data_IF_825366243385
#
_entry.id   IF_825366243385
#
_cell.length_a   1.000
_cell.length_b   1.000
_cell.length_c   1.000
_cell.angle_alpha   90.00
_cell.angle_beta   90.00
_cell.angle_gamma   90.00
#
_symmetry.space_group_name_H-M   'P 1'
#
loop_
_entity.id
_entity.type
_entity.pdbx_description
1 polymer ?
#
# COMPACT_ATOMS: atom_id res chain seq x y z
N UNK A 1 2.42 -14.08 -31.15
CA UNK A 1 1.44 -13.96 -30.61
C UNK A 1 1.23 -12.56 -29.34
N UNK A 2 0.61 -11.72 -29.34
CA UNK A 2 0.90 -10.79 -28.91
C UNK A 2 0.02 -10.79 -27.58
N UNK A 3 0.74 -10.34 -26.46
CA UNK A 3 0.58 -10.17 -24.80
C UNK A 3 0.18 -11.28 -23.97
N UNK A 4 0.13 -12.73 -24.84
CA UNK A 4 -0.74 -13.66 -24.56
C UNK A 4 -2.60 -13.34 -24.13
N UNK A 5 -2.56 -12.03 -25.21
CA UNK A 5 -4.33 -12.10 -24.80
C UNK A 5 -5.12 -12.71 -25.41
N UNK A 6 -6.01 -13.81 -24.81
CA UNK A 6 -6.80 -14.05 -25.21
C UNK A 6 -8.75 -13.29 -26.09
N UNK A 7 -8.98 -13.71 -27.12
CA UNK A 7 -10.41 -12.87 -27.20
C UNK A 7 -11.14 -13.26 -26.17
N UNK A 8 -12.55 -12.54 -26.28
CA UNK A 8 -13.64 -12.62 -25.56
C UNK A 8 -13.83 -11.62 -24.00
N UNK A 9 -12.53 -10.81 -24.02
CA UNK A 9 -12.69 -9.92 -23.09
C UNK A 9 -13.90 -9.28 -23.00
N UNK A 10 -14.18 -9.01 -21.29
CA UNK A 10 -15.51 -8.65 -21.41
C UNK A 10 -16.00 -8.03 -20.12
N UNK A 11 -14.66 -8.06 -19.15
CA UNK A 11 -15.30 -7.47 -17.74
C UNK A 11 -14.15 -6.96 -17.40
N UNK A 12 -14.12 -6.09 -16.29
CA UNK A 12 -13.09 -5.44 -15.15
C UNK A 12 -12.23 -5.91 -15.03
N UNK A 13 -12.02 -7.56 -15.12
CA UNK A 13 -10.75 -8.12 -14.62
C UNK A 13 -9.84 -8.43 -15.80
N UNK A 14 -10.65 -8.79 -17.01
CA UNK A 14 -9.98 -8.83 -18.24
C UNK A 14 -9.02 -7.97 -18.43
N UNK A 15 -9.87 -6.81 -18.41
CA UNK A 15 -8.85 -5.08 -18.78
C UNK A 15 -7.77 -4.76 -17.93
N UNK A 16 -7.49 -5.57 -16.82
CA UNK A 16 -7.00 -4.81 -16.03
C UNK A 16 -5.46 -6.42 -16.40
N UNK A 17 -5.53 -7.42 -16.59
CA UNK A 17 -4.79 -8.51 -17.23
C UNK A 17 -4.58 -8.01 -18.19
N UNK A 18 -5.20 -7.36 -19.29
CA UNK A 18 -4.43 -6.69 -20.41
C UNK A 18 -3.80 -5.77 -20.17
N UNK A 19 -3.64 -5.22 -19.25
CA UNK A 19 -3.01 -3.63 -19.18
C UNK A 19 -1.36 -4.10 -18.44
N UNK A 20 -1.62 -5.41 -17.90
CA UNK A 20 -0.45 -5.79 -17.00
C UNK A 20 0.07 -6.54 -18.41
N UNK A 21 -0.28 -7.10 -19.01
CA UNK A 21 0.07 -7.86 -20.36
C UNK A 21 1.02 -6.97 -21.17
N UNK A 22 0.16 -5.65 -21.36
CA UNK A 22 0.82 -4.64 -22.24
C UNK A 22 2.09 -4.68 -21.82
N UNK A 23 1.43 -3.76 -20.47
CA UNK A 23 3.27 -3.66 -19.79
C UNK A 23 4.29 -4.36 -19.85
N UNK A 24 3.96 -5.87 -19.65
CA UNK A 24 5.39 -7.17 -19.69
C UNK A 24 6.06 -6.74 -21.16
N UNK A 25 4.66 -7.17 -22.14
CA UNK A 25 5.82 -6.93 -23.67
C UNK A 25 6.22 -5.76 -24.05
N UNK A 26 6.04 -4.78 -23.17
CA UNK A 26 7.11 -3.90 -23.49
C UNK A 26 7.76 -3.33 -22.84
N UNK A 27 8.22 -4.26 -21.75
CA UNK A 27 9.44 -4.37 -20.53
C UNK A 27 9.48 -3.39 -19.79
N UNK A 28 8.17 -2.64 -19.56
CA UNK A 28 8.55 -1.82 -18.78
C UNK A 28 8.69 -2.35 -17.71
N UNK A 29 7.69 -3.79 -17.31
CA UNK A 29 8.01 -4.25 -15.79
C UNK A 29 9.34 -4.47 -15.56
N UNK A 30 10.16 -4.88 -15.88
CA UNK A 30 11.57 -4.50 -16.15
C UNK A 30 12.22 -3.70 -14.81
N UNK A 31 11.49 -3.06 -14.44
CA UNK A 31 11.85 -1.86 -13.42
C UNK A 31 11.43 -2.96 -12.63
N UNK A 32 11.95 -2.93 -11.56
CA UNK A 32 11.91 -3.43 -10.12
C UNK A 32 10.82 -2.84 -9.45
N UNK A 33 9.82 -3.69 -9.32
CA UNK A 33 8.33 -2.95 -8.41
C UNK A 33 8.85 -2.18 -6.79
N UNK A 34 8.33 -1.52 -6.64
CA UNK A 34 8.60 -0.99 -5.26
C UNK A 34 7.77 -1.45 -4.24
N UNK A 35 8.40 -1.71 -2.84
CA UNK A 35 7.56 -2.82 -1.90
C UNK A 35 7.17 -1.33 -1.39
N UNK A 36 5.96 -2.22 -1.07
CA UNK A 36 5.03 -1.43 0.04
C UNK A 36 4.25 -2.35 1.39
N UNK A 37 4.01 -1.42 2.11
CA UNK A 37 3.35 -1.98 3.52
C UNK A 37 1.99 -1.37 3.60
N UNK A 38 0.81 -2.44 4.29
CA UNK A 38 -0.41 -1.37 4.97
C UNK A 38 -0.10 -1.61 6.38
N UNK A 39 -0.01 -0.43 7.01
CA UNK A 39 -0.12 -0.21 8.74
C UNK A 39 -1.15 0.22 9.12
N UNK A 40 -1.66 -0.91 9.86
CA UNK A 40 -3.56 -0.48 10.55
C UNK A 40 -4.22 -1.71 9.43
N UNK A 41 -5.29 -2.73 9.56
CA UNK A 41 -5.89 -3.28 9.30
C UNK A 41 -7.52 -3.16 9.52
N UNK A 42 -7.87 -1.65 9.81
CA UNK A 42 -9.00 -1.53 10.06
C UNK A 42 -10.22 -1.35 8.65
N UNK A 43 -11.14 -0.50 9.13
CA UNK A 43 -11.99 -0.63 7.12
C UNK A 43 -10.86 -0.21 6.65
N UNK A 44 -9.95 1.07 6.20
CA UNK A 44 -9.61 1.12 5.03
C UNK A 44 -8.40 0.23 4.85
N UNK A 45 -8.03 0.09 5.38
CA UNK A 45 -6.24 -1.07 5.27
C UNK A 45 -6.75 -2.02 5.00
N UNK A 46 -7.72 -2.73 5.41
CA UNK A 46 -8.54 -4.33 4.91
C UNK A 46 -8.87 -4.35 3.73
N UNK A 47 -9.40 -3.25 3.44
CA UNK A 47 -9.83 -2.85 2.46
C UNK A 47 -9.16 -2.87 1.03
N UNK A 48 -7.62 -2.60 1.26
CA UNK A 48 -6.37 -2.45 0.24
C UNK A 48 -5.75 -3.91 0.60
N UNK A 49 -6.38 -5.04 1.12
CA UNK A 49 -5.76 -6.40 1.25
C UNK A 49 -6.35 -7.06 -0.38
N UNK A 50 -7.40 -6.66 -0.86
CA UNK A 50 -7.17 -6.59 -2.84
C UNK A 50 -6.79 -5.78 -3.32
N UNK A 51 -5.21 -6.77 -3.90
CA UNK A 51 -4.12 -5.86 -4.57
C UNK A 51 -4.74 -5.56 -5.75
N UNK A 52 -5.86 -6.24 -6.44
CA UNK A 52 -5.74 -5.86 -7.92
C UNK A 52 -5.66 -4.42 -7.82
N UNK A 53 -6.05 -3.13 -7.27
CA UNK A 53 -5.68 -1.86 -7.42
C UNK A 53 -4.18 -1.51 -7.80
N UNK A 54 -3.37 -2.75 -7.59
CA UNK A 54 -2.04 -2.34 -7.13
C UNK A 54 -1.03 -2.23 -8.72
N UNK A 55 -2.06 -3.29 -9.70
CA UNK A 55 -1.57 -3.95 -10.64
C UNK A 55 -1.54 -3.36 -11.80
N UNK A 56 -0.03 -3.40 -11.91
CA UNK A 56 0.32 -2.39 -13.06
C UNK A 56 0.91 -1.02 -12.79
N UNK A 57 1.32 -0.85 -11.39
CA UNK A 57 1.26 0.50 -10.81
C UNK A 57 3.04 0.87 -10.58
N UNK A 58 3.62 -0.15 -10.79
CA UNK A 58 4.96 -0.60 -10.39
C UNK A 58 5.02 -0.34 -8.25
N UNK A 59 4.42 -0.66 -7.94
CA UNK A 59 4.05 -0.87 -6.40
C UNK A 59 3.88 -1.83 -6.43
N UNK A 60 4.55 -2.76 -5.14
CA UNK A 60 3.70 -4.19 -4.35
C UNK A 60 3.70 -4.26 -3.32
N UNK A 61 2.38 -4.87 -2.53
CA UNK A 61 2.32 -4.85 -1.21
C UNK A 61 2.56 -6.03 -0.74
N UNK A 62 3.96 -6.18 -0.08
CA UNK A 62 4.45 -7.71 0.60
C UNK A 62 4.19 -7.86 1.96
N UNK A 63 3.37 -6.27 2.94
CA UNK A 63 2.59 -7.35 4.03
C UNK A 63 2.29 -6.02 4.42
N UNK A 64 1.26 -6.89 5.64
CA UNK A 64 0.34 -5.89 6.30
C UNK A 64 0.79 -5.78 7.83
N UNK A 65 0.09 -4.93 8.54
CA UNK A 65 0.45 -5.30 9.80
C UNK A 65 -0.63 -4.48 10.97
N UNK A 66 -0.95 -5.06 12.15
CA UNK A 66 -2.19 -4.46 12.64
C UNK A 66 -1.74 -4.78 14.61
N UNK A 67 -1.68 -4.00 15.14
CA UNK A 67 -2.29 -3.87 16.63
C UNK A 67 -2.66 -5.21 17.03
N UNK A 68 -3.72 -4.99 16.46
CA UNK A 68 -4.73 -6.40 17.03
C UNK A 68 -4.30 -7.53 16.02
N UNK A 69 -3.87 -8.58 17.29
CA UNK A 69 -3.52 -9.38 16.56
C UNK A 69 -4.40 -10.46 15.96
N UNK A 70 -5.43 -10.48 16.34
CA UNK A 70 -6.88 -11.12 15.90
C UNK A 70 -6.76 -10.52 14.79
N UNK A 71 -6.81 -9.25 14.12
CA UNK A 71 -7.43 -9.02 12.42
C UNK A 71 -5.93 -9.90 11.78
N UNK A 72 -4.94 -10.05 12.08
CA UNK A 72 -3.93 -10.21 11.61
C UNK A 72 -4.38 -12.03 11.19
N UNK A 73 -5.20 -12.85 11.76
CA UNK A 73 -5.13 -13.99 12.42
C UNK A 73 -6.71 -13.99 11.13
N UNK A 74 -7.14 -13.32 11.10
CA UNK A 74 -8.78 -13.94 10.90
C UNK A 74 -8.70 -12.96 9.08
N UNK A 75 -8.08 -12.35 9.04
CA UNK A 75 -8.47 -11.36 7.75
C UNK A 75 -7.65 -12.30 6.56
N UNK A 76 -8.27 -12.05 5.58
CA UNK A 76 -7.32 -13.24 4.22
C UNK A 76 -7.13 -12.13 3.41
N UNK A 77 -5.64 -12.46 2.60
CA UNK A 77 -5.11 -11.77 2.52
C UNK A 77 -4.08 -12.80 1.27
N UNK A 78 -3.00 -11.91 0.52
CA UNK A 78 -2.22 -12.90 -0.91
C UNK A 78 -0.80 -12.66 -0.01
N UNK A 79 -0.53 -11.79 0.66
CA UNK A 79 0.66 -11.22 1.71
C UNK A 79 0.23 -11.61 3.05
N UNK A 80 1.53 -11.51 3.56
CA UNK A 80 1.80 -11.76 5.21
C UNK A 80 0.88 -11.03 6.02
N UNK A 81 0.43 -11.03 6.85
CA UNK A 81 -0.36 -10.55 7.76
C UNK A 81 0.60 -10.09 9.14
N UNK A 82 1.38 -9.27 9.78
CA UNK A 82 1.71 -9.67 10.76
C UNK A 82 1.36 -8.69 12.43
N UNK A 83 1.82 -8.89 13.61
CA UNK A 83 1.80 -8.01 14.31
C UNK A 83 2.59 -7.16 14.37
N UNK A 84 1.89 -5.38 14.70
CA UNK A 84 2.44 -4.33 15.28
C UNK A 84 4.00 -4.77 15.43
N UNK A 85 4.50 -5.41 16.39
CA UNK A 85 5.54 -5.84 16.97
C UNK A 85 6.72 -6.00 16.36
N UNK A 86 6.05 -6.62 14.92
CA UNK A 86 7.00 -6.89 14.36
C UNK A 86 7.26 -6.05 13.08
N UNK A 87 7.16 -4.62 13.04
CA UNK A 87 7.19 -3.79 11.91
C UNK A 87 8.49 -3.11 11.44
N UNK A 88 9.17 -3.27 12.64
CA UNK A 88 10.95 -3.09 12.15
C UNK A 88 11.59 -4.19 11.33
N UNK A 89 11.17 -5.22 11.65
CA UNK A 89 11.76 -6.25 11.52
C UNK A 89 11.48 -7.08 10.11
N UNK A 90 10.20 -7.05 9.79
CA UNK A 90 9.77 -7.19 8.86
C UNK A 90 10.07 -6.24 7.60
N UNK A 91 10.05 -5.36 8.00
CA UNK A 91 10.76 -3.66 7.11
C UNK A 91 11.63 -4.04 6.41
N UNK A 92 13.20 -4.15 7.77
CA UNK A 92 14.35 -4.44 7.18
C UNK A 92 14.65 -6.08 6.43
N UNK A 93 13.91 -7.17 6.65
CA UNK A 93 13.95 -8.19 6.10
C UNK A 93 13.49 -8.14 4.71
N UNK A 94 12.31 -7.59 4.46
CA UNK A 94 11.43 -7.55 3.23
C UNK A 94 12.57 -5.77 2.15
N UNK A 95 12.90 -5.68 2.64
CA UNK A 95 13.38 -4.32 2.01
C UNK A 95 12.35 -3.22 1.30
N UNK A 96 10.93 -2.90 2.60
CA UNK A 96 10.24 -2.36 2.34
C UNK A 96 10.50 -0.58 1.99
N UNK A 97 10.14 -0.03 1.12
CA UNK A 97 10.40 1.35 1.27
C UNK A 97 8.94 2.20 1.46
N UNK A 98 7.84 1.95 1.12
CA UNK A 98 6.72 2.80 0.64
C UNK A 98 5.73 2.16 2.28
N UNK A 99 5.01 3.27 2.71
CA UNK A 99 4.42 2.32 3.14
C UNK A 99 2.70 3.24 3.81
N UNK A 100 1.40 2.51 3.62
CA UNK A 100 0.12 3.29 4.13
C UNK A 100 -0.18 3.28 4.84
N UNK A 101 -0.60 4.46 5.92
CA UNK A 101 -0.87 4.18 6.84
C UNK A 101 -2.36 4.75 7.62
N UNK A 102 -2.88 3.60 7.83
CA UNK A 102 -4.18 3.52 8.42
C UNK A 102 -4.59 3.09 9.84
N UNK A 103 -3.79 3.58 10.19
CA UNK A 103 -3.84 3.55 12.09
C UNK A 103 -5.31 4.33 12.81
N UNK A 104 -5.50 4.22 14.01
CA UNK A 104 -5.73 4.80 14.62
C UNK A 104 -5.13 6.34 14.74
N UNK A 105 -5.50 7.51 14.99
CA UNK A 105 -5.52 8.83 15.17
C UNK A 105 -4.15 8.95 16.29
N UNK A 106 -4.61 8.44 17.54
CA UNK A 106 -4.12 8.11 18.82
C UNK A 106 -2.39 7.64 18.40
N UNK A 107 -2.36 7.36 17.22
CA UNK A 107 -1.04 5.87 16.92
C UNK A 107 -0.27 6.09 16.10
N UNK A 108 -1.13 7.69 15.29
CA UNK A 108 -0.36 7.46 13.95
C UNK A 108 1.02 8.07 14.22
N UNK A 109 1.45 8.93 14.85
CA UNK A 109 2.36 10.01 14.94
C UNK A 109 4.01 8.98 15.51
N UNK A 110 3.49 8.09 16.48
CA UNK A 110 4.22 7.02 16.90
C UNK A 110 4.79 6.22 16.03
N UNK A 111 3.74 5.87 15.27
CA UNK A 111 3.87 4.46 14.02
C UNK A 111 4.27 5.19 13.05
N UNK A 112 4.48 6.58 12.75
CA UNK A 112 5.13 7.26 11.35
C UNK A 112 6.62 7.01 12.05
N UNK A 113 7.24 7.41 13.35
CA UNK A 113 8.41 7.85 13.57
C UNK A 113 8.79 6.40 13.73
N UNK A 114 8.39 5.53 14.02
CA UNK A 114 8.45 3.86 13.62
C UNK A 114 9.34 3.61 12.35
N UNK A 115 8.46 4.37 11.07
CA UNK A 115 8.54 3.58 9.73
C UNK A 115 10.02 4.65 9.39
N UNK A 116 9.99 6.32 9.86
CA UNK A 116 11.11 6.76 9.52
C UNK A 116 12.26 6.36 10.12
N UNK A 117 12.53 5.85 11.43
CA UNK A 117 13.31 4.96 11.46
C UNK A 117 13.82 3.68 10.70
N UNK A 118 12.74 3.51 10.32
CA UNK A 118 13.22 2.18 9.30
C UNK A 118 13.87 2.48 8.01
N UNK A 119 13.65 3.82 7.69
CA UNK A 119 14.23 4.16 6.61
C UNK A 119 13.08 4.12 5.36
N UNK A 120 11.75 3.99 5.90
CA UNK A 120 11.14 4.60 4.37
C UNK A 120 10.96 5.29 3.93
N UNK A 121 10.96 5.94 2.46
CA UNK A 121 10.40 6.55 2.29
C UNK A 121 9.71 7.76 1.68
N UNK A 122 8.35 7.21 1.84
CA UNK A 122 7.12 7.36 1.60
C UNK A 122 6.07 7.15 2.43
N UNK A 123 4.98 7.87 2.69
CA UNK A 123 3.84 7.76 3.66
C UNK A 123 2.67 8.24 3.20
N UNK A 124 1.69 7.23 2.83
CA UNK A 124 0.57 7.69 2.54
C UNK A 124 -0.59 7.32 3.90
N UNK A 125 -0.68 9.26 3.88
CA UNK A 125 -1.64 9.43 5.32
C UNK A 125 -2.88 9.21 5.04
N UNK A 126 -3.83 8.03 5.37
CA UNK A 126 -5.13 8.04 6.11
C UNK A 126 -5.59 8.48 7.35
N UNK A 127 -4.56 9.05 8.45
CA UNK A 127 -5.41 9.34 9.42
C UNK A 127 -5.51 10.60 9.40
N UNK A 128 -6.49 11.62 10.46
CA UNK A 128 -6.21 12.93 10.24
C UNK A 128 -5.19 13.02 11.18
N UNK A 129 -4.40 12.79 11.46
CA UNK A 129 -3.35 13.42 12.19
C UNK A 129 -2.00 14.20 11.37
N UNK A 130 -1.84 15.50 11.87
CA UNK A 130 -0.63 15.95 10.91
C UNK A 130 0.22 14.97 11.11
N UNK A 131 0.87 14.37 10.65
CA UNK A 131 2.61 13.63 10.78
C UNK A 131 3.91 15.04 10.57
N UNK A 132 4.53 14.75 11.96
CA UNK A 132 6.12 15.49 12.04
C UNK A 132 7.30 14.59 11.85
N UNK A 133 7.44 14.80 10.41
CA UNK A 133 8.71 13.98 10.33
C UNK A 133 9.94 14.88 9.38
N UNK A 134 11.07 14.04 9.39
CA UNK A 134 12.19 14.56 8.64
C UNK A 134 11.82 14.87 7.27
N UNK A 135 12.83 15.55 7.13
CA UNK A 135 12.36 15.74 5.01
C UNK A 135 13.14 14.61 4.33
N UNK A 136 13.38 13.54 4.78
CA UNK A 136 13.64 12.47 4.13
C UNK A 136 12.72 11.17 4.12
N UNK A 137 11.51 11.73 4.63
CA UNK A 137 10.48 11.12 4.08
C UNK A 137 9.33 11.80 3.32
N UNK A 138 9.04 11.34 2.35
CA UNK A 138 7.74 12.58 1.65
C UNK A 138 6.11 11.86 2.40
N UNK A 139 5.40 12.79 2.80
CA UNK A 139 4.05 12.15 3.19
C UNK A 139 2.86 12.89 1.72
N UNK A 140 2.30 11.93 1.79
CA UNK A 140 0.82 12.21 1.49
C UNK A 140 -0.42 11.97 1.34
N UNK A 141 -0.87 12.98 1.92
CA UNK A 141 -2.36 12.83 3.44
C UNK A 141 -3.39 12.25 2.01
N UNK A 142 -4.41 11.87 2.72
CA UNK A 142 -5.20 11.59 1.55
C UNK A 142 -6.71 11.50 2.97
N UNK A 143 -7.35 12.36 1.77
CA UNK A 143 -8.48 12.53 2.95
C UNK A 143 -9.60 13.26 1.76
N UNK A 144 -10.74 12.31 1.96
CA UNK A 144 -12.09 12.30 1.28
C UNK A 144 -12.73 14.36 1.68
N UNK A 145 -12.79 14.23 2.52
CA UNK A 145 -13.21 15.81 2.80
C UNK A 145 -11.93 17.08 2.36
N UNK A 146 -10.96 16.86 2.18
CA UNK A 146 -10.44 17.97 1.75
C UNK A 146 -10.21 17.95 -0.11
N UNK A 147 -10.46 16.50 -0.73
CA UNK A 147 -10.69 16.15 -1.91
C UNK A 147 -12.27 17.10 -2.14
N UNK A 148 -13.32 17.01 -1.43
CA UNK A 148 -14.30 17.56 -1.66
C UNK A 148 -14.17 19.00 -1.75
N UNK A 149 -13.33 19.87 -0.78
CA UNK A 149 -13.34 21.32 -0.58
C UNK A 149 -12.62 21.46 -2.07
N UNK A 150 -12.08 20.85 -2.24
CA UNK A 150 -10.69 20.97 -3.88
C UNK A 150 -12.05 20.95 -4.83
N UNK A 151 -13.05 20.47 -4.86
CA UNK A 151 -13.93 20.61 -5.70
C UNK A 151 -15.49 21.28 -6.03
N UNK A 152 -15.09 21.53 -4.65
CA UNK A 152 -16.50 22.66 -4.47
C UNK A 152 -16.29 23.60 -4.33
N UNK A 153 -15.17 24.65 -5.00
CA UNK A 153 -14.82 25.84 -5.09
C UNK A 153 -15.52 26.01 -6.61
#
# INVERSE_FOLDING_TARGET
>A
KSAGISGGVSNGYDVEKLKYSIIQVLGIEKTEEKKCCIVGLGRIGAAMLDTSIFLGSGFQIVAGFDANVNRTEILRSTFPLYPLSRLESVISAEKIEYAILCVLEKDAQNVALRLEKCGIKGIVNYTSTVLNLGESVKIENVSPVSALLNVSI
#
